data_IF_334552033800
#
_entry.id   IF_334552033800
#
_cell.length_a   1.000
_cell.length_b   1.000
_cell.length_c   1.000
_cell.angle_alpha   90.00
_cell.angle_beta   90.00
_cell.angle_gamma   90.00
#
_symmetry.space_group_name_H-M   'P 1'
#
loop_
_entity.id
_entity.type
_entity.pdbx_description
1 polymer ?
#
# COMPACT_ATOMS: atom_id res chain seq x y z
N UNK A 1 21.31 44.68 19.82
CA UNK A 1 20.78 43.55 19.56
C UNK A 1 22.34 42.43 19.60
N UNK A 2 21.87 41.70 20.69
CA UNK A 2 23.10 40.60 21.34
C UNK A 2 23.02 39.41 20.08
N UNK A 3 24.28 38.80 19.89
CA UNK A 3 23.62 36.79 19.56
C UNK A 3 23.04 36.34 20.91
N UNK A 4 22.95 36.46 22.17
CA UNK A 4 22.66 35.91 22.85
C UNK A 4 20.39 36.23 22.89
N UNK A 5 20.60 37.33 22.36
CA UNK A 5 19.11 38.33 22.69
C UNK A 5 18.57 37.36 21.12
N UNK A 6 19.13 37.15 20.21
CA UNK A 6 18.73 36.31 19.02
C UNK A 6 18.35 34.78 19.37
N UNK A 7 19.03 34.08 20.20
CA UNK A 7 19.10 32.39 20.50
C UNK A 7 18.17 32.45 21.78
N UNK A 8 17.65 33.60 22.13
CA UNK A 8 16.26 33.31 23.28
C UNK A 8 15.20 33.50 22.61
N UNK A 9 15.29 34.57 21.14
CA UNK A 9 14.01 35.12 20.21
C UNK A 9 13.30 33.55 19.60
N UNK A 10 14.97 32.67 19.57
CA UNK A 10 14.06 31.52 18.79
C UNK A 10 14.27 30.44 19.56
N UNK A 11 14.35 30.14 20.85
CA UNK A 11 14.14 29.51 21.94
C UNK A 11 12.76 29.94 22.50
N UNK A 12 11.88 30.80 22.56
CA UNK A 12 10.94 31.18 22.48
C UNK A 12 9.94 31.03 21.49
N UNK A 13 10.18 31.44 20.24
CA UNK A 13 9.17 30.73 19.14
C UNK A 13 9.44 29.47 18.58
N UNK A 14 9.83 28.22 19.42
CA UNK A 14 9.61 27.38 19.25
C UNK A 14 8.34 26.97 19.93
N UNK A 15 7.49 27.46 19.40
CA UNK A 15 6.02 26.60 19.38
C UNK A 15 6.37 24.92 19.42
N UNK A 16 6.02 24.49 20.89
CA UNK A 16 6.05 22.99 20.25
C UNK A 16 4.82 22.51 19.12
N UNK A 17 5.60 22.24 17.69
CA UNK A 17 4.70 21.76 16.76
C UNK A 17 4.65 20.71 17.18
N UNK A 18 3.37 20.29 17.42
CA UNK A 18 2.93 18.76 17.54
C UNK A 18 2.99 18.14 16.40
N UNK A 19 3.89 17.34 16.14
CA UNK A 19 3.88 16.45 14.97
C UNK A 19 2.59 15.98 14.76
N UNK A 20 2.06 15.94 13.93
CA UNK A 20 0.37 15.31 13.87
C UNK A 20 1.47 13.73 14.23
N UNK A 21 0.23 12.70 14.72
CA UNK A 21 0.33 11.42 15.18
C UNK A 21 0.16 10.37 13.68
N UNK A 22 1.26 9.58 13.83
CA UNK A 22 1.26 9.06 12.23
C UNK A 22 -0.12 8.33 11.86
N UNK A 23 -0.38 8.44 10.58
CA UNK A 23 -1.30 7.63 10.17
C UNK A 23 -1.03 5.86 10.05
N UNK A 24 -2.26 5.54 11.20
CA UNK A 24 -1.94 4.02 11.07
C UNK A 24 -2.47 3.42 9.02
N UNK A 25 -2.01 2.24 9.12
CA UNK A 25 -2.75 2.02 7.98
C UNK A 25 -2.60 -0.02 8.60
N UNK A 26 -3.94 -0.18 8.17
CA UNK A 26 -3.63 -1.96 8.57
C UNK A 26 -3.29 -2.47 7.23
N UNK A 27 -2.42 -3.42 7.30
CA UNK A 27 -1.75 -4.29 6.54
C UNK A 27 -2.15 -5.79 6.53
N UNK A 28 -3.02 -6.37 6.16
CA UNK A 28 -2.90 -8.32 6.22
C UNK A 28 -1.40 -8.82 4.78
N UNK A 29 -0.52 -9.01 5.40
CA UNK A 29 -0.22 -9.48 4.39
C UNK A 29 0.09 -11.14 4.47
N UNK A 30 -0.11 -11.69 3.21
CA UNK A 30 -0.79 -13.25 2.80
C UNK A 30 0.63 -13.57 1.92
N UNK A 31 1.31 -14.87 1.93
CA UNK A 31 2.06 -15.56 1.38
C UNK A 31 0.99 -16.50 0.40
N UNK A 32 1.28 -16.48 -0.47
CA UNK A 32 0.75 -17.79 -1.89
C UNK A 32 1.16 -18.86 -1.23
N UNK A 33 0.78 -20.11 -0.80
CA UNK A 33 1.46 -21.40 -0.15
C UNK A 33 1.28 -22.36 -1.64
N UNK A 34 1.03 -21.61 -2.18
CA UNK A 34 0.71 -23.03 -3.45
C UNK A 34 1.78 -22.28 -4.79
N UNK A 35 2.09 -21.12 -4.19
CA UNK A 35 3.22 -21.17 -5.63
C UNK A 35 4.68 -21.37 -4.90
N UNK A 36 5.82 -22.29 -5.87
CA UNK A 36 6.91 -22.33 -5.41
C UNK A 36 8.09 -21.47 -6.10
N UNK A 37 8.03 -20.04 -4.59
CA UNK A 37 8.31 -19.08 -4.59
C UNK A 37 10.29 -19.32 -4.09
N UNK A 38 11.27 -19.24 -5.40
CA UNK A 38 12.45 -19.53 -4.89
C UNK A 38 12.57 -18.67 -3.62
N UNK A 39 13.51 -19.39 -3.02
CA UNK A 39 14.31 -19.08 -1.22
C UNK A 39 14.81 -17.44 -1.15
N UNK A 40 15.73 -17.05 -2.47
CA UNK A 40 16.42 -16.21 -2.87
C UNK A 40 15.52 -14.89 -2.97
N UNK A 41 14.15 -15.19 -3.35
CA UNK A 41 13.86 -14.19 -3.67
C UNK A 41 12.43 -13.78 -2.55
N UNK A 42 12.39 -14.51 -2.13
CA UNK A 42 11.63 -14.51 -0.64
C UNK A 42 12.44 -13.70 0.46
N UNK A 43 13.97 -14.13 0.68
CA UNK A 43 14.92 -13.75 1.20
C UNK A 43 15.25 -11.86 0.99
N UNK A 44 14.85 -11.62 -0.58
CA UNK A 44 15.72 -10.85 -0.92
C UNK A 44 14.15 -9.39 -0.24
N UNK A 45 12.88 -10.05 -0.77
CA UNK A 45 11.88 -9.46 -0.13
C UNK A 45 11.46 -8.71 1.07
N UNK A 46 12.25 -9.60 1.84
CA UNK A 46 11.93 -9.68 3.36
C UNK A 46 13.25 -9.03 3.91
N UNK A 47 13.73 -9.18 3.34
CA UNK A 47 15.04 -8.20 4.06
C UNK A 47 15.57 -6.73 3.65
N UNK A 48 14.91 -6.49 2.18
CA UNK A 48 15.45 -5.45 1.45
C UNK A 48 13.76 -4.69 0.84
N UNK A 49 13.32 -5.38 -0.30
CA UNK A 49 12.07 -5.13 -0.24
C UNK A 49 11.13 -4.13 0.29
N UNK A 50 10.61 -5.12 1.34
CA UNK A 50 9.68 -5.05 1.82
C UNK A 50 10.02 -4.09 3.19
N UNK A 51 10.92 -3.64 3.88
CA UNK A 51 11.48 -3.08 4.78
C UNK A 51 11.67 -1.80 4.27
N UNK A 52 12.49 -1.91 3.16
CA UNK A 52 12.79 0.16 2.14
C UNK A 52 10.63 0.97 2.53
N UNK A 53 10.33 -0.13 1.92
CA UNK A 53 8.78 0.37 1.65
C UNK A 53 8.30 0.46 3.25
N UNK A 54 8.17 0.37 4.11
CA UNK A 54 8.01 0.38 5.37
C UNK A 54 8.95 1.54 5.85
N UNK A 55 9.61 1.86 5.14
CA UNK A 55 10.86 3.00 5.89
C UNK A 55 10.43 4.15 5.75
N UNK A 56 9.95 4.33 4.21
CA UNK A 56 9.29 5.48 3.07
C UNK A 56 8.30 5.81 4.18
N UNK A 57 7.31 5.17 3.94
CA UNK A 57 6.06 5.14 4.41
C UNK A 57 6.19 5.80 5.79
N UNK A 58 6.88 5.04 6.61
CA UNK A 58 7.23 5.40 8.05
C UNK A 58 7.71 6.89 8.20
N UNK A 59 8.90 7.32 7.49
CA UNK A 59 9.61 8.62 7.28
C UNK A 59 8.43 9.52 6.86
N UNK A 60 7.18 9.39 5.35
CA UNK A 60 6.59 10.05 5.60
C UNK A 60 4.96 10.58 6.86
N UNK A 61 5.21 9.93 7.57
CA UNK A 61 4.46 9.55 9.12
C UNK A 61 2.88 8.70 8.65
N UNK A 62 3.31 7.77 7.65
CA UNK A 62 2.34 6.91 7.62
C UNK A 62 2.99 4.88 8.58
N UNK A 63 2.02 4.97 9.33
CA UNK A 63 2.74 3.43 9.99
C UNK A 63 1.87 2.39 9.12
N UNK A 64 2.49 1.76 8.58
CA UNK A 64 1.84 0.34 8.25
C UNK A 64 2.03 -0.75 8.86
N UNK A 65 0.84 -0.86 9.61
CA UNK A 65 0.36 -2.25 10.76
C UNK A 65 0.49 -3.23 10.23
N UNK A 66 1.03 -4.36 10.33
CA UNK A 66 1.23 -5.17 9.59
C UNK A 66 0.72 -6.81 10.61
N UNK A 67 0.10 -7.56 9.65
CA UNK A 67 -0.43 -8.87 10.44
C UNK A 67 0.10 -9.92 8.97
N UNK A 68 0.16 -11.00 9.65
CA UNK A 68 0.55 -12.08 8.82
C UNK A 68 -0.57 -13.16 9.21
N UNK A 69 -0.71 -13.41 7.69
CA UNK A 69 -1.90 -15.25 8.02
C UNK A 69 -1.55 -16.16 6.61
N UNK A 70 -1.69 -17.40 7.04
CA UNK A 70 -1.94 -18.07 5.99
C UNK A 70 -2.85 -17.80 5.05
N UNK A 71 -1.91 -18.25 3.51
CA UNK A 71 -3.57 -18.04 2.06
C UNK A 71 -2.45 -18.91 0.91
N UNK A 72 -4.24 -19.04 0.09
CA UNK A 72 -3.53 -19.35 -1.08
C UNK A 72 -3.83 -18.38 -2.35
N UNK A 73 -3.40 -18.42 -3.63
CA UNK A 73 -4.19 -17.87 -4.66
C UNK A 73 -4.46 -19.34 -5.84
N UNK A 74 -5.69 -19.44 -5.40
CA UNK A 74 -6.14 -20.61 -7.07
C UNK A 74 -6.43 -19.56 -8.34
N UNK A 75 -6.61 -20.46 -8.96
CA UNK A 75 -7.16 -20.34 -10.18
C UNK A 75 -8.20 -20.88 -10.50
N UNK A 76 -9.64 -20.37 -10.72
CA UNK A 76 -10.51 -21.13 -11.86
C UNK A 76 -10.04 -21.32 -13.49
N UNK A 77 -11.04 -22.33 -13.67
CA UNK A 77 -11.09 -22.37 -15.41
C UNK A 77 -10.97 -21.33 -16.32
N UNK A 78 -11.05 -19.96 -16.06
CA UNK A 78 -10.96 -18.83 -16.62
C UNK A 78 -10.31 -18.22 -16.11
N UNK A 79 -9.11 -18.62 -15.33
CA UNK A 79 -8.17 -17.65 -15.00
C UNK A 79 -8.47 -16.48 -13.89
N UNK A 80 -9.80 -16.49 -13.22
CA UNK A 80 -10.21 -15.69 -12.62
C UNK A 80 -9.20 -16.18 -11.03
N UNK A 81 -8.34 -15.43 -10.62
CA UNK A 81 -7.84 -15.87 -9.04
C UNK A 81 -8.74 -15.49 -7.84
N UNK A 82 -8.94 -17.09 -6.93
CA UNK A 82 -9.80 -17.27 -5.95
C UNK A 82 -8.89 -17.34 -4.51
N UNK A 83 -8.82 -16.10 -3.85
CA UNK A 83 -7.58 -15.74 -2.43
C UNK A 83 -8.66 -16.92 -1.51
N UNK A 84 -7.55 -17.34 -0.83
CA UNK A 84 -7.77 -17.58 0.64
C UNK A 84 -6.87 -16.93 1.70
N UNK A 85 -7.29 -16.37 2.73
CA UNK A 85 -7.15 -16.00 3.69
C UNK A 85 -7.02 -14.00 3.83
N UNK A 86 -8.12 -13.48 2.72
CA UNK A 86 -8.12 -12.26 2.84
C UNK A 86 -8.70 -11.76 3.86
N UNK A 87 -8.55 -10.77 4.32
CA UNK A 87 -9.23 -10.16 5.94
C UNK A 87 -9.97 -8.67 5.44
N UNK A 88 -11.21 -8.39 5.82
CA UNK A 88 -11.70 -7.19 5.21
C UNK A 88 -11.59 -6.11 6.32
N UNK A 89 -11.17 -4.71 6.03
CA UNK A 89 -11.37 -3.81 6.40
C UNK A 89 -9.53 -3.21 6.80
N UNK A 90 -8.92 -4.47 5.95
CA UNK A 90 -7.40 -3.67 5.67
C UNK A 90 -6.94 -3.71 4.04
N UNK A 91 -5.92 -3.76 3.90
CA UNK A 91 -5.47 -3.87 2.89
C UNK A 91 -4.23 -5.12 2.89
N UNK A 92 -5.08 -6.14 2.07
CA UNK A 92 -4.05 -7.35 1.89
C UNK A 92 -3.01 -7.27 0.53
N UNK A 93 -1.93 -7.66 1.36
CA UNK A 93 -0.60 -7.39 0.24
C UNK A 93 -0.52 -9.12 0.74
N UNK A 94 -0.68 -9.77 -1.04
CA UNK A 94 -0.39 -11.02 -1.34
C UNK A 94 0.80 -11.01 -2.06
N UNK A 95 1.63 -12.01 -1.83
CA UNK A 95 3.05 -12.69 -2.20
C UNK A 95 2.44 -13.58 -3.16
N UNK A 96 3.24 -13.56 -4.29
CA UNK A 96 3.43 -14.63 -5.35
C UNK A 96 4.38 -14.88 -6.03
N UNK A 97 4.98 -15.99 -6.72
CA UNK A 97 5.24 -15.81 -7.92
C UNK A 97 5.10 -15.02 -9.02
N UNK A 98 3.74 -14.98 -9.74
CA UNK A 98 3.13 -14.31 -10.74
C UNK A 98 1.91 -13.81 -10.75
N UNK A 99 1.69 -12.93 -11.27
CA UNK A 99 -0.06 -12.20 -11.25
C UNK A 99 -0.28 -13.50 -12.16
N UNK A 100 -2.02 -13.44 -12.13
CA UNK A 100 -3.05 -14.34 -12.51
C UNK A 100 -2.56 -13.50 -14.19
N UNK A 101 -2.78 -13.94 -15.25
CA UNK A 101 -3.07 -13.44 -16.27
C UNK A 101 -4.70 -12.56 -17.02
N UNK A 102 -5.42 -12.91 -16.09
CA UNK A 102 -6.64 -11.82 -16.47
C UNK A 102 -6.62 -10.46 -15.79
N UNK A 103 -5.49 -10.59 -14.84
CA UNK A 103 -4.78 -9.05 -14.15
C UNK A 103 -3.74 -8.39 -14.95
N UNK A 104 -2.45 -9.19 -15.41
CA UNK A 104 -1.41 -8.82 -16.02
C UNK A 104 -1.23 -8.75 -17.21
N UNK A 105 -2.42 -9.82 -18.09
CA UNK A 105 -2.64 -9.96 -19.11
C UNK A 105 -1.25 -10.31 -20.12
N UNK A 106 -0.67 -11.00 -19.33
CA UNK A 106 0.97 -11.91 -19.70
C UNK A 106 1.74 -10.58 -20.00
N UNK A 107 1.73 -9.47 -19.61
CA UNK A 107 2.58 -8.08 -19.52
C UNK A 107 3.92 -8.31 -18.23
N UNK A 108 3.49 -9.46 -17.88
CA UNK A 108 4.70 -9.29 -16.69
C UNK A 108 5.04 -8.64 -15.41
N UNK A 109 3.80 -7.44 -15.27
CA UNK A 109 4.28 -6.51 -14.48
C UNK A 109 4.37 -7.00 -12.69
N UNK A 110 5.09 -5.90 -11.97
CA UNK A 110 5.74 -6.40 -10.39
C UNK A 110 4.83 -6.56 -9.80
N UNK A 111 3.36 -5.79 -9.61
CA UNK A 111 1.93 -5.75 -8.79
C UNK A 111 1.20 -5.21 -9.55
N UNK A 112 -0.19 -5.78 -8.90
CA UNK A 112 -1.58 -5.34 -9.42
C UNK A 112 -2.15 -4.18 -7.67
N UNK A 113 -3.07 -3.72 -7.63
CA UNK A 113 -3.23 -3.26 -6.89
C UNK A 113 -4.79 -2.70 -7.08
N UNK A 114 -5.80 -3.45 -6.12
CA UNK A 114 -7.66 -3.78 -6.77
C UNK A 114 -8.22 -4.27 -5.68
N UNK A 115 -9.64 -3.46 -6.28
CA UNK A 115 -10.82 -4.13 -5.33
C UNK A 115 -11.26 -5.20 -5.69
N UNK A 116 -11.12 -6.73 -4.95
CA UNK A 116 -11.48 -8.06 -5.63
C UNK A 116 -12.71 -8.70 -4.39
N UNK A 117 -14.29 -8.94 -5.26
CA UNK A 117 -14.89 -8.77 -4.21
C UNK A 117 -15.33 -8.64 -2.89
N UNK A 118 -14.98 -7.09 -2.83
CA UNK A 118 -14.91 -6.21 -1.77
C UNK A 118 -13.82 -6.51 -0.79
N UNK A 119 -12.61 -6.79 -1.37
CA UNK A 119 -11.19 -6.79 -0.28
C UNK A 119 -10.54 -6.14 -1.51
N UNK A 120 -9.50 -5.07 -0.58
CA UNK A 120 -8.80 -4.72 -1.05
C UNK A 120 -7.45 -5.35 -1.26
N UNK A 121 -6.99 -5.54 -2.15
CA UNK A 121 -5.50 -6.15 -2.67
C UNK A 121 -4.76 -5.40 -3.17
N UNK A 122 -3.57 -5.47 -2.68
CA UNK A 122 -2.39 -5.76 -3.82
C UNK A 122 -1.43 -6.77 -3.46
N UNK A 123 -1.37 -7.10 -4.95
CA UNK A 123 -0.92 -8.43 -5.29
C UNK A 123 0.79 -8.32 -5.95
N UNK A 124 1.49 -8.85 -5.47
CA UNK A 124 2.56 -8.42 -5.89
C UNK A 124 3.66 -9.98 -5.99
N UNK A 125 4.11 -9.42 -7.64
CA UNK A 125 5.11 -11.16 -8.30
C UNK A 125 6.45 -10.90 -8.06
N UNK A 126 6.61 -11.49 -6.93
CA UNK A 126 7.98 -11.69 -6.33
C UNK A 126 9.20 -12.10 -7.21
N UNK A 127 8.87 -12.12 -8.79
CA UNK A 127 10.05 -12.77 -9.88
C UNK A 127 10.33 -11.54 -10.41
N UNK A 128 9.34 -9.98 -10.34
CA UNK A 128 9.53 -8.53 -10.56
C UNK A 128 9.73 -7.39 -9.82
N UNK A 129 9.77 -7.88 -8.38
CA UNK A 129 9.62 -7.20 -7.46
C UNK A 129 10.55 -6.86 -7.41
N UNK A 130 10.81 -5.49 -6.96
CA UNK A 130 12.21 -4.84 -6.89
C UNK A 130 12.16 -3.53 -5.51
N UNK A 131 13.27 -2.88 -4.95
CA UNK A 131 13.22 -1.69 -4.20
C UNK A 131 13.39 -0.61 -4.95
N UNK A 132 14.15 0.60 -4.52
CA UNK A 132 14.82 1.56 -5.14
C UNK A 132 15.87 1.68 -5.55
N UNK A 133 16.17 1.64 -6.85
CA UNK A 133 17.24 0.69 -7.63
C UNK A 133 17.60 2.23 -9.09
N UNK A 134 16.59 2.70 -9.19
CA UNK A 134 17.02 4.10 -9.93
C UNK A 134 17.11 5.20 -9.02
N UNK A 135 18.14 6.11 -9.88
CA UNK A 135 18.87 7.43 -9.10
C UNK A 135 17.48 8.01 -9.18
N UNK A 136 17.02 9.30 -8.19
CA UNK A 136 16.32 9.71 -8.02
C UNK A 136 14.71 9.87 -8.88
N UNK A 137 14.37 8.36 -8.77
CA UNK A 137 12.77 7.76 -9.21
C UNK A 137 12.96 6.68 -7.94
N UNK A 138 11.78 7.06 -7.30
CA UNK A 138 11.25 5.37 -6.41
C UNK A 138 10.97 4.50 -7.19
N UNK A 139 11.30 3.35 -7.18
CA UNK A 139 10.74 2.09 -8.24
C UNK A 139 10.27 1.01 -7.05
N UNK A 140 10.30 1.44 -5.33
CA UNK A 140 9.78 -0.19 -4.76
C UNK A 140 8.50 -0.48 -5.48
N UNK A 141 8.05 -1.43 -5.49
CA UNK A 141 6.97 -2.56 -5.57
C UNK A 141 5.95 -2.38 -5.28
N UNK A 142 5.95 -2.44 -3.52
CA UNK A 142 5.39 -2.22 -2.47
C UNK A 142 4.76 -0.89 -2.08
N UNK A 143 5.49 0.36 -2.56
CA UNK A 143 5.55 1.59 -1.90
C UNK A 143 4.33 2.15 -3.25
N UNK A 144 4.52 1.78 -4.45
CA UNK A 144 3.75 2.35 -5.27
C UNK A 144 2.51 1.49 -5.53
N UNK A 145 2.13 0.18 -5.36
CA UNK A 145 0.91 -0.64 -5.16
C UNK A 145 0.19 0.05 -3.88
N UNK A 146 0.95 0.11 -2.83
CA UNK A 146 0.10 0.60 -1.58
C UNK A 146 -0.32 2.26 -2.20
N UNK A 147 0.34 2.95 -2.63
CA UNK A 147 -0.11 3.99 -3.10
C UNK A 147 -1.00 4.29 -3.99
N UNK A 148 -1.42 3.01 -4.98
CA UNK A 148 -2.76 3.02 -5.79
C UNK A 148 -4.01 2.89 -4.47
N UNK A 149 -3.78 1.98 -3.84
CA UNK A 149 -4.68 2.23 -2.78
C UNK A 149 -5.11 3.39 -1.80
N UNK A 150 -3.88 3.95 -1.33
CA UNK A 150 -3.93 4.95 -0.50
C UNK A 150 -4.33 6.78 -1.07
N UNK A 151 -4.10 6.50 -2.48
CA UNK A 151 -4.54 7.70 -3.23
C UNK A 151 -5.76 7.17 -4.08
N UNK A 152 -6.26 6.16 -3.64
CA UNK A 152 -8.16 5.68 -4.10
C UNK A 152 -8.45 5.18 -5.31
N UNK A 153 -7.23 4.94 -5.97
CA UNK A 153 -7.08 4.98 -7.43
C UNK A 153 -7.98 3.37 -8.22
N UNK A 154 -8.14 2.31 -7.32
CA UNK A 154 -8.87 1.38 -6.88
C UNK A 154 -10.22 1.44 -6.73
N UNK A 155 -10.54 2.52 -6.12
CA UNK A 155 -12.18 3.02 -5.90
C UNK A 155 -12.88 3.90 -7.70
N UNK A 156 -11.76 3.68 -8.01
CA UNK A 156 -12.39 4.55 -9.43
C UNK A 156 -12.91 3.64 -10.42
N UNK A 157 -13.99 3.19 -10.70
CA UNK A 157 -14.93 2.55 -12.11
C UNK A 157 -14.69 2.88 -13.08
N UNK A 158 -13.76 2.63 -14.03
CA UNK A 158 -13.57 2.13 -15.57
C UNK A 158 -12.63 3.65 -15.79
N UNK A 159 -11.67 3.78 -15.52
CA UNK A 159 -10.72 4.95 -15.72
C UNK A 159 -10.91 5.00 -17.39
N UNK A 160 -10.58 6.60 -17.98
CA UNK A 160 -10.54 7.13 -19.07
C UNK A 160 -9.36 6.62 -19.48
N UNK A 161 -8.55 6.36 -20.58
CA UNK A 161 -7.13 5.47 -20.64
C UNK A 161 -6.48 7.03 -20.20
N UNK A 162 -6.56 8.55 -20.43
CA UNK A 162 -5.43 9.31 -20.16
C UNK A 162 -5.02 9.50 -18.49
N UNK A 163 -6.31 8.67 -17.86
CA UNK A 163 -6.34 8.84 -16.52
C UNK A 163 -5.79 7.86 -16.15
N UNK A 164 -5.50 6.48 -16.49
CA UNK A 164 -4.51 5.61 -16.29
C UNK A 164 -3.36 5.84 -16.09
N UNK A 165 -2.71 6.14 -17.57
CA UNK A 165 -1.66 7.07 -17.44
C UNK A 165 -0.92 8.04 -16.37
N UNK A 166 -1.90 8.94 -16.31
CA UNK A 166 -1.62 10.11 -14.75
C UNK A 166 -1.86 9.86 -13.65
N UNK A 167 -2.43 8.03 -13.19
CA UNK A 167 -2.43 7.59 -11.99
C UNK A 167 -1.10 7.06 -11.24
N UNK A 168 -0.61 6.39 -12.75
CA UNK A 168 0.74 5.18 -12.86
C UNK A 168 1.90 6.66 -12.20
N UNK A 169 2.06 7.47 -13.28
CA UNK A 169 3.05 9.14 -12.67
C UNK A 169 2.48 9.37 -11.53
N UNK A 170 1.43 9.55 -11.18
CA UNK A 170 1.13 10.10 -9.65
C UNK A 170 1.85 9.59 -8.69
N UNK A 171 1.61 7.92 -8.68
CA UNK A 171 1.78 6.92 -7.46
C UNK A 171 3.55 6.94 -7.68
N UNK A 172 3.76 7.28 -8.92
CA UNK A 172 5.39 7.22 -8.68
C UNK A 172 6.04 8.88 -8.13
N UNK A 173 5.37 9.81 -8.79
CA UNK A 173 5.66 10.90 -7.88
C UNK A 173 5.90 10.95 -6.61
N UNK A 174 4.66 10.51 -6.07
CA UNK A 174 4.20 10.82 -4.80
C UNK A 174 5.22 9.88 -4.39
N UNK A 175 5.13 8.10 -4.73
CA UNK A 175 6.29 7.37 -4.06
C UNK A 175 8.06 7.87 -4.22
N UNK A 176 8.28 8.71 -5.25
CA UNK A 176 9.80 9.39 -5.09
C UNK A 176 9.84 10.83 -4.13
N UNK A 177 8.69 11.38 -3.76
CA UNK A 177 8.41 12.34 -3.17
C UNK A 177 8.67 11.45 -1.43
N UNK A 178 7.86 10.66 -1.09
CA UNK A 178 8.27 9.42 -0.16
C UNK A 178 9.23 9.74 0.74
N UNK A 179 10.29 9.07 -1.14
CA UNK A 179 11.49 8.58 -0.66
C UNK A 179 12.76 9.48 -0.42
N UNK A 180 13.06 10.56 -1.22
CA UNK A 180 13.75 11.51 -1.21
C UNK A 180 13.05 12.59 -0.32
N UNK A 181 12.73 13.05 -0.03
CA UNK A 181 12.14 13.97 0.79
C UNK A 181 11.25 13.92 1.82
N UNK A 182 10.95 12.79 2.03
CA UNK A 182 9.49 11.98 3.67
C UNK A 182 8.60 13.05 3.27
N UNK A 183 8.05 13.43 1.88
CA UNK A 183 6.79 14.24 2.38
C UNK A 183 5.60 13.03 2.05
N UNK A 184 4.71 12.86 3.39
CA UNK A 184 3.46 12.24 2.97
C UNK A 184 2.39 12.72 3.04
N UNK A 185 2.60 14.43 2.86
CA UNK A 185 1.22 15.28 3.51
C UNK A 185 -0.11 15.42 2.83
N UNK A 186 0.23 15.22 1.48
CA UNK A 186 -0.80 14.42 0.73
C UNK A 186 -1.31 13.02 0.47
N UNK A 187 -0.30 12.13 0.64
CA UNK A 187 -0.66 11.22 1.03
C UNK A 187 -1.49 10.47 2.35
N UNK A 188 -0.94 11.08 3.17
CA UNK A 188 -1.55 11.05 4.43
C UNK A 188 -3.06 11.06 4.39
N UNK A 189 -3.06 12.58 3.86
CA UNK A 189 -4.73 13.19 3.55
C UNK A 189 -5.47 12.28 2.63
N UNK A 190 -5.02 11.93 2.13
CA UNK A 190 -6.05 10.81 1.06
C UNK A 190 -5.73 9.70 1.75
N UNK A 191 -4.70 9.26 2.26
CA UNK A 191 -5.10 7.73 3.08
C UNK A 191 -6.61 7.44 3.96
N UNK A 192 -6.49 8.94 5.01
CA UNK A 192 -7.24 9.10 5.97
C UNK A 192 -9.07 8.89 5.82
N UNK A 193 -9.27 9.60 4.20
CA UNK A 193 -10.05 9.27 3.29
C UNK A 193 -10.78 8.05 2.87
N UNK A 194 -9.38 7.34 2.66
CA UNK A 194 -9.52 5.41 2.39
C UNK A 194 -9.69 5.18 3.51
N UNK A 195 -9.15 5.11 4.48
CA UNK A 195 -9.45 4.13 5.69
C UNK A 195 -10.90 4.63 5.92
N UNK A 196 -11.32 5.67 6.46
CA UNK A 196 -12.76 6.00 6.83
C UNK A 196 -13.56 5.42 5.95
N UNK A 197 -13.80 4.91 4.38
CA UNK A 197 -14.33 4.45 3.60
C UNK A 197 -14.42 3.05 3.73
N UNK A 198 -12.92 2.31 3.97
CA UNK A 198 -12.22 1.10 4.55
C UNK A 198 -13.63 0.82 5.83
N UNK A 199 -13.42 1.34 7.14
CA UNK A 199 -14.12 1.05 8.05
C UNK A 199 -15.68 1.02 7.69
N UNK A 200 -16.04 2.17 7.17
CA UNK A 200 -17.03 2.19 6.89
C UNK A 200 -18.04 1.41 5.97
N UNK A 201 -17.16 0.52 4.96
CA UNK A 201 -17.31 -0.25 4.15
C UNK A 201 -17.96 -1.91 5.13
N UNK A 202 -16.87 -1.86 6.40
CA UNK A 202 -17.10 -3.27 7.33
C UNK A 202 -17.93 -3.09 8.20
N UNK A 203 -18.48 -2.14 8.99
CA UNK A 203 -19.31 -1.18 9.48
C UNK A 203 -20.81 -1.61 8.79
N UNK A 204 -21.14 -1.48 8.14
CA UNK A 204 -22.45 -1.08 7.04
C UNK A 204 -22.72 -2.60 6.63
N UNK A 205 -21.54 -3.58 6.81
CA UNK A 205 -21.91 -4.83 6.34
C UNK A 205 -22.21 -6.22 7.65
N UNK A 206 -21.30 -5.63 8.58
CA UNK A 206 -21.52 -6.43 10.10
C UNK A 206 -23.06 -5.78 10.70
N UNK A 207 -23.55 -4.64 9.85
CA UNK A 207 -25.37 -4.29 10.45
C UNK A 207 -25.99 -4.96 9.49
N UNK A 208 -25.82 -5.97 8.40
CA UNK A 208 -26.37 -6.16 7.10
C UNK A 208 -26.63 -8.04 8.19
N UNK A 209 -25.62 -8.36 8.32
CA UNK A 209 -25.10 -9.47 8.77
C UNK A 209 -25.62 -10.04 10.22
N UNK A 210 -26.42 -8.91 10.95
CA UNK A 210 -26.77 -9.37 12.33
C UNK A 210 -28.12 -9.76 12.09
N UNK A 211 -28.12 -11.15 12.71
CA UNK A 211 -30.22 -11.45 12.93
C UNK A 211 -31.05 -10.89 14.10
N UNK A 212 -31.87 -10.33 12.88
CA UNK A 212 -32.92 -9.30 13.78
C UNK A 212 -33.36 -10.11 14.94
N UNK A 213 -33.12 -10.13 16.02
CA UNK A 213 -33.23 -10.34 16.98
C UNK A 213 -35.20 -10.24 17.02
N UNK A 214 -35.54 -11.63 17.10
CA UNK A 214 -36.78 -11.78 17.11
C UNK A 214 -36.80 -12.42 18.72
#
# INVERSE_FOLDING_TARGET
MTRRDFMWTAAAAATRVSVPAPLAVPIHRVMDAREQCPPERLRLFWWSIWPEAVRDFGQGGIQLQTSDGPGEVRRSAGDRPIFIGLRRGVINLVLTDHLPLYWDNGRAVAGVTTVYDGYHVCMIALRYAHGNQVPFLSVNTCVHELLHALLQDILVSRPKWFQTGGREFRADWYATCLWLFHDGAAIRKSAGVYLDRLRSTVTARTSLDSPARR
#
